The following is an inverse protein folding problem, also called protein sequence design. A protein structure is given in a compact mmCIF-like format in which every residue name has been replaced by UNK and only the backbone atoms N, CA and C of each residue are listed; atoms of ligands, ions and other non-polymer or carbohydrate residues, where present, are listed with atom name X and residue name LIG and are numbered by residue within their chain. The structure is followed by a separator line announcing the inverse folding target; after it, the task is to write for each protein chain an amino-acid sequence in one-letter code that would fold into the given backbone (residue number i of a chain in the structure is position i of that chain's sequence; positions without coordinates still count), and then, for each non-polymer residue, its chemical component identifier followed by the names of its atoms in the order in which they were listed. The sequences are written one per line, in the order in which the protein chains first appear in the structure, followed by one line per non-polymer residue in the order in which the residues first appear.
data_IF_823754499741
#
_entry.id   IF_823754499741
#
_cell.length_a   1.000
_cell.length_b   1.000
_cell.length_c   1.000
_cell.angle_alpha   90.00
_cell.angle_beta   90.00
_cell.angle_gamma   90.00
#
_symmetry.space_group_name_H-M   'P 1'
#
loop_
_entity.id
_entity.type
_entity.pdbx_description
1 polymer ?
#
# COMPACT_ATOMS: atom_id res chain seq x y z
N UNK A 1 -26.99 -2.25 -53.94
CA UNK A 1 -26.25 -0.91 -54.18
C UNK A 1 -25.35 -0.15 -52.95
N UNK A 2 -24.36 -0.33 -53.56
CA UNK A 2 -23.31 0.47 -52.70
C UNK A 2 -23.88 2.28 -52.28
N UNK A 3 -23.13 2.12 -50.89
CA UNK A 3 -22.67 3.75 -50.66
C UNK A 3 -21.48 3.75 -49.80
N UNK A 4 -20.73 2.93 -50.84
CA UNK A 4 -19.43 3.71 -51.43
C UNK A 4 -18.97 5.55 -51.79
N UNK A 5 -19.24 6.22 -50.79
CA UNK A 5 -18.97 7.91 -51.27
C UNK A 5 -19.29 8.48 -50.07
N UNK A 6 -18.11 8.39 -49.14
CA UNK A 6 -17.63 9.22 -48.14
C UNK A 6 -15.61 9.52 -48.07
N UNK A 7 -15.39 8.51 -49.19
CA UNK A 7 -13.61 9.39 -49.53
C UNK A 7 -14.19 10.38 -50.44
N UNK A 8 -13.80 11.69 -50.80
CA UNK A 8 -12.76 12.04 -51.63
C UNK A 8 -13.09 13.38 -51.20
N UNK A 9 -11.62 14.72 -51.16
CA UNK A 9 -12.25 16.05 -51.09
C UNK A 9 -10.99 16.25 -49.97
N UNK A 10 -9.90 17.08 -50.66
CA UNK A 10 -8.76 18.12 -50.01
C UNK A 10 -9.04 19.00 -49.84
N UNK A 11 -8.63 19.60 -48.75
CA UNK A 11 -8.09 20.99 -49.20
C UNK A 11 -7.60 21.39 -47.95
N UNK A 12 -5.92 21.36 -48.59
CA UNK A 12 -4.85 22.16 -46.89
C UNK A 12 -5.35 23.92 -46.97
N UNK A 13 -5.57 23.81 -45.57
CA UNK A 13 -5.79 25.44 -45.56
C UNK A 13 -5.00 25.85 -44.86
N UNK A 14 -3.40 26.17 -44.66
CA UNK A 14 -2.43 26.42 -43.83
C UNK A 14 -2.91 27.57 -42.73
N UNK A 15 -3.59 27.37 -41.80
CA UNK A 15 -3.41 28.88 -40.83
C UNK A 15 -2.53 28.90 -40.10
N UNK A 16 -0.98 29.76 -40.87
CA UNK A 16 -0.49 29.94 -39.93
C UNK A 16 -0.90 30.94 -38.43
N UNK A 17 -1.17 29.93 -37.60
CA UNK A 17 -1.49 30.80 -36.82
C UNK A 17 0.40 31.22 -35.39
N UNK A 18 0.78 32.81 -36.06
CA UNK A 18 1.74 32.89 -34.94
C UNK A 18 0.70 33.19 -33.83
N UNK A 19 1.12 32.09 -33.08
CA UNK A 19 1.23 31.99 -31.54
C UNK A 19 2.34 32.78 -31.15
N UNK A 20 2.09 34.10 -30.77
CA UNK A 20 3.54 34.68 -29.49
C UNK A 20 3.10 34.20 -28.42
N UNK A 21 3.74 33.13 -27.92
CA UNK A 21 3.61 32.42 -26.96
C UNK A 21 4.44 33.48 -26.10
N UNK A 22 4.16 34.06 -25.32
CA UNK A 22 4.32 34.51 -23.94
C UNK A 22 5.11 33.74 -23.36
N UNK A 23 6.90 33.90 -23.37
CA UNK A 23 7.49 32.54 -22.15
C UNK A 23 7.14 32.67 -20.76
N UNK A 24 6.27 31.82 -20.26
CA UNK A 24 5.81 32.57 -18.77
C UNK A 24 7.34 31.67 -18.14
N UNK A 25 8.11 32.57 -17.58
CA UNK A 25 9.32 32.02 -17.36
C UNK A 25 8.63 31.55 -15.42
N UNK A 26 8.62 29.89 -15.74
CA UNK A 26 8.40 28.76 -14.63
C UNK A 26 9.56 28.88 -13.87
N UNK A 27 9.52 29.34 -12.80
CA UNK A 27 10.82 29.30 -11.56
C UNK A 27 10.52 27.90 -11.10
N UNK A 28 11.21 27.00 -11.52
CA UNK A 28 11.71 25.61 -10.69
C UNK A 28 12.43 25.95 -9.68
N UNK A 29 11.42 26.03 -8.73
CA UNK A 29 12.21 25.72 -7.00
C UNK A 29 12.35 24.07 -7.04
N UNK A 30 13.78 24.07 -6.74
CA UNK A 30 14.13 23.09 -6.73
C UNK A 30 14.09 22.88 -5.49
N UNK A 31 13.34 21.77 -4.77
CA UNK A 31 13.23 20.73 -3.68
C UNK A 31 14.70 20.47 -3.71
N UNK A 32 15.92 20.65 -2.66
CA UNK A 32 16.98 20.05 -2.68
C UNK A 32 16.44 18.48 -2.24
N UNK A 33 17.56 17.48 -2.35
CA UNK A 33 18.08 15.87 -2.19
C UNK A 33 17.29 16.13 -0.75
N UNK A 34 16.03 15.36 -0.83
CA UNK A 34 15.40 14.61 0.92
C UNK A 34 16.69 13.92 0.90
N UNK A 35 16.70 14.07 2.67
CA UNK A 35 17.55 13.48 3.51
C UNK A 35 17.09 11.89 3.91
N UNK A 36 17.60 11.21 3.97
CA UNK A 36 16.92 9.70 4.31
C UNK A 36 16.16 9.82 6.03
N UNK A 37 15.31 9.21 5.37
CA UNK A 37 13.96 8.54 6.55
C UNK A 37 14.87 7.41 7.51
N UNK A 38 14.68 8.27 8.87
CA UNK A 38 15.51 7.41 10.01
C UNK A 38 14.77 6.20 9.90
N UNK A 39 13.10 6.39 9.57
CA UNK A 39 12.45 5.00 9.65
C UNK A 39 12.21 4.18 8.48
N UNK A 40 13.27 4.56 7.47
CA UNK A 40 12.73 3.92 6.02
C UNK A 40 12.86 2.26 6.30
N UNK A 41 13.36 1.56 7.30
CA UNK A 41 13.19 -0.08 7.57
C UNK A 41 11.61 -0.33 7.82
N UNK A 42 11.54 0.80 9.24
CA UNK A 42 9.72 0.23 9.36
C UNK A 42 8.62 0.57 8.52
N UNK A 43 9.00 1.72 7.85
CA UNK A 43 8.51 2.24 5.91
C UNK A 43 8.46 0.63 5.61
N UNK A 44 9.02 0.19 5.01
CA UNK A 44 9.22 -0.84 4.06
C UNK A 44 8.60 -2.32 5.04
N UNK A 45 8.44 -2.49 6.17
CA UNK A 45 8.49 -3.51 6.95
C UNK A 45 6.86 -3.97 6.99
N UNK A 46 6.32 -2.40 7.49
CA UNK A 46 4.65 -1.55 7.45
C UNK A 46 4.02 -1.87 5.82
N UNK A 47 4.84 -1.56 4.91
CA UNK A 47 4.00 -1.30 3.75
C UNK A 47 4.14 -2.77 3.20
N UNK A 48 4.93 -3.66 3.33
CA UNK A 48 5.68 -5.35 2.89
C UNK A 48 3.88 -5.92 3.81
N UNK A 49 3.70 -5.76 5.01
CA UNK A 49 3.07 -6.16 5.87
C UNK A 49 1.57 -5.68 5.23
N UNK A 50 1.06 -4.48 5.03
CA UNK A 50 0.15 -4.06 4.06
C UNK A 50 -0.05 -4.61 3.38
N UNK A 51 0.82 -5.03 2.02
CA UNK A 51 0.57 -5.83 0.65
C UNK A 51 0.24 -7.26 1.13
N UNK A 52 0.83 -8.01 2.13
CA UNK A 52 0.97 -9.37 2.45
C UNK A 52 -0.89 -9.52 3.17
N UNK A 53 -1.07 -8.51 4.15
CA UNK A 53 -2.39 -8.49 5.14
C UNK A 53 -3.17 -8.52 3.75
N UNK A 54 -3.71 -7.45 2.79
CA UNK A 54 -4.66 -7.01 2.25
C UNK A 54 -4.55 -8.42 1.29
N UNK A 55 -3.54 -9.20 0.57
CA UNK A 55 -4.39 -10.61 0.22
C UNK A 55 -4.76 -11.83 0.50
N UNK A 56 -3.93 -11.87 2.16
CA UNK A 56 -4.31 -12.36 2.79
C UNK A 56 -5.89 -12.11 3.46
N UNK A 57 -6.21 -11.19 3.82
CA UNK A 57 -7.95 -10.72 4.08
C UNK A 57 -8.56 -11.02 2.61
N UNK A 58 -8.41 -10.80 1.24
CA UNK A 58 -9.29 -11.33 0.13
C UNK A 58 -9.30 -12.94 0.18
N UNK A 59 -8.07 -13.25 0.45
CA UNK A 59 -8.65 -14.71 0.83
C UNK A 59 -9.37 -15.76 1.49
N UNK A 60 -9.41 -14.45 3.01
CA UNK A 60 -10.14 -14.86 4.01
C UNK A 60 -11.58 -14.73 3.97
N UNK A 61 -11.78 -13.74 3.62
CA UNK A 61 -13.50 -13.73 2.60
C UNK A 61 -13.92 -13.99 1.75
N UNK A 62 -13.55 -14.56 1.05
CA UNK A 62 -13.36 -15.60 -0.13
C UNK A 62 -14.02 -16.88 0.57
N UNK A 63 -13.23 -17.39 1.09
CA UNK A 63 -13.02 -18.80 2.34
C UNK A 63 -14.85 -18.72 2.86
N UNK A 64 -14.91 -17.56 3.51
CA UNK A 64 -16.23 -16.78 4.65
C UNK A 64 -17.04 -17.03 3.90
N UNK A 65 -16.85 -16.68 2.55
CA UNK A 65 -17.92 -16.73 1.50
C UNK A 65 -18.72 -17.64 1.00
N UNK A 66 -17.80 -18.66 0.82
CA UNK A 66 -18.06 -20.09 0.65
C UNK A 66 -18.33 -21.02 1.51
N UNK A 67 -18.67 -20.53 2.92
CA UNK A 67 -19.27 -20.79 3.94
C UNK A 67 -18.34 -21.40 4.75
N UNK A 68 -16.80 -21.40 4.69
CA UNK A 68 -15.79 -22.01 5.41
C UNK A 68 -15.76 -21.28 6.44
N UNK A 69 -16.07 -21.44 7.98
CA UNK A 69 -16.25 -20.24 8.93
C UNK A 69 -14.58 -20.42 9.80
N UNK A 70 -13.74 -20.67 9.10
CA UNK A 70 -12.95 -21.08 9.85
C UNK A 70 -11.22 -20.00 9.94
N UNK A 71 -11.82 -19.31 9.09
CA UNK A 71 -10.87 -18.04 8.59
C UNK A 71 -11.37 -16.84 9.25
N UNK A 72 -12.04 -17.14 10.45
CA UNK A 72 -13.51 -15.93 10.73
C UNK A 72 -12.13 -14.58 11.70
N UNK A 73 -11.29 -15.57 12.92
CA UNK A 73 -10.35 -15.03 13.90
C UNK A 73 -9.55 -14.41 13.12
N UNK A 74 -8.88 -15.13 11.86
CA UNK A 74 -7.95 -14.62 10.79
C UNK A 74 -8.40 -13.22 10.11
N UNK A 75 -9.34 -13.40 9.68
CA UNK A 75 -9.77 -12.35 8.95
C UNK A 75 -10.01 -10.90 10.01
N UNK A 76 -10.36 -11.11 10.95
CA UNK A 76 -10.81 -10.18 11.98
C UNK A 76 -9.28 -9.61 12.41
N UNK A 77 -8.04 -10.35 12.92
CA UNK A 77 -7.06 -9.89 13.35
C UNK A 77 -6.32 -9.38 12.52
N UNK A 78 -6.82 -9.94 10.96
CA UNK A 78 -5.83 -9.24 9.80
C UNK A 78 -6.12 -7.46 9.38
N UNK A 79 -7.77 -7.69 9.54
CA UNK A 79 -8.32 -6.69 9.44
C UNK A 79 -7.90 -4.94 10.55
N UNK A 80 -7.40 -5.82 11.93
CA UNK A 80 -6.86 -4.73 13.11
C UNK A 80 -5.28 -4.23 12.30
N UNK A 81 -4.82 -5.41 12.22
CA UNK A 81 -3.53 -5.31 11.49
C UNK A 81 -2.99 -4.26 10.35
N UNK A 82 -4.08 -4.37 9.41
CA UNK A 82 -4.11 -3.31 8.38
C UNK A 82 -3.94 -2.16 8.68
N UNK A 83 -4.62 -1.61 9.42
CA UNK A 83 -5.53 -0.02 10.00
C UNK A 83 -4.39 0.16 10.97
N UNK A 84 -3.58 -0.59 11.89
CA UNK A 84 -2.25 0.07 12.70
C UNK A 84 -1.29 0.07 11.56
N UNK A 85 -0.99 -1.29 10.58
CA UNK A 85 0.45 -0.99 9.86
C UNK A 85 0.24 0.19 8.77
N UNK A 86 -0.79 0.62 8.10
CA UNK A 86 -1.52 1.88 7.48
C UNK A 86 -0.81 3.25 8.18
N UNK A 87 -1.50 3.36 9.52
CA UNK A 87 -1.10 4.35 10.41
C UNK A 87 0.68 4.60 10.99
N UNK A 88 0.94 3.46 11.73
CA UNK A 88 2.43 3.72 11.77
C UNK A 88 3.21 3.93 10.38
N UNK A 89 3.03 3.00 8.98
CA UNK A 89 3.72 3.84 7.80
C UNK A 89 4.10 5.10 7.51
N UNK A 90 2.44 5.93 7.37
CA UNK A 90 2.29 7.18 7.39
C UNK A 90 3.09 8.29 8.52
N UNK A 91 2.71 7.22 9.70
CA UNK A 91 3.51 8.19 10.80
C UNK A 91 5.02 8.09 10.83
N UNK A 92 5.65 7.34 10.29
CA UNK A 92 6.89 7.06 10.02
C UNK A 92 7.33 7.54 9.18
N UNK A 93 7.05 7.68 7.86
CA UNK A 93 7.21 8.81 6.43
C UNK A 93 7.54 10.28 6.98
N UNK A 94 6.76 10.75 7.78
CA UNK A 94 7.12 12.12 8.37
C UNK A 94 7.52 12.10 9.67
N UNK A 95 7.98 11.24 10.07
CA UNK A 95 8.80 11.31 11.68
C UNK A 95 8.47 11.90 12.71
N UNK A 96 6.47 11.50 12.60
CA UNK A 96 5.85 11.44 13.69
C UNK A 96 5.92 11.54 14.99
N UNK A 97 6.27 12.57 16.23
CA UNK A 97 6.42 12.82 17.31
C UNK A 97 5.36 11.25 18.57
N UNK A 98 4.18 11.09 17.72
CA UNK A 98 3.61 9.99 18.07
C UNK A 98 4.07 8.62 17.85
N UNK A 99 5.27 8.12 16.69
CA UNK A 99 5.58 7.37 15.91
C UNK A 99 5.67 6.23 17.40
N UNK A 100 6.15 6.32 17.98
CA UNK A 100 7.20 5.14 19.16
C UNK A 100 5.36 4.74 19.82
N UNK A 101 4.14 5.38 20.44
CA UNK A 101 3.65 4.76 20.70
C UNK A 101 2.24 4.10 19.65
N UNK A 102 2.35 4.30 18.44
CA UNK A 102 1.66 3.83 17.35
C UNK A 102 2.41 2.48 17.29
N UNK A 103 3.69 2.49 16.89
CA UNK A 103 4.28 1.65 16.87
C UNK A 103 4.06 0.52 17.47
N UNK A 104 4.13 0.66 19.27
CA UNK A 104 4.00 -0.10 19.89
C UNK A 104 3.02 -1.16 19.92
N UNK A 105 1.51 -0.50 19.58
CA UNK A 105 0.43 -1.04 19.06
C UNK A 105 0.34 -1.87 18.24
N UNK A 106 1.25 -0.99 16.53
CA UNK A 106 1.47 -2.02 15.90
C UNK A 106 1.83 -3.02 15.70
N UNK A 107 3.20 -3.21 16.63
CA UNK A 107 3.57 -4.59 16.76
C UNK A 107 2.80 -5.12 17.35
N UNK A 108 1.82 -5.02 18.78
CA UNK A 108 0.90 -5.64 19.48
C UNK A 108 0.21 -6.34 18.21
N UNK A 109 -0.47 -6.02 17.64
CA UNK A 109 -1.42 -6.11 16.19
C UNK A 109 -0.71 -7.20 15.63
N UNK A 110 0.42 -6.87 15.00
CA UNK A 110 1.14 -7.86 14.22
C UNK A 110 1.16 -9.07 15.00
N UNK A 111 1.28 -9.42 15.92
CA UNK A 111 1.86 -10.86 16.67
C UNK A 111 0.58 -11.76 17.05
N UNK A 112 -0.78 -10.86 16.76
CA UNK A 112 -2.08 -11.15 17.23
C UNK A 112 -2.64 -11.78 16.05
N UNK A 113 -1.81 -10.95 14.97
CA UNK A 113 -2.39 -11.29 13.13
C UNK A 113 -1.16 -12.69 12.84
N UNK A 114 -0.07 -12.63 13.30
CA UNK A 114 0.79 -13.60 12.82
C UNK A 114 0.19 -15.04 13.76
N UNK A 115 0.02 -15.10 14.64
CA UNK A 115 -0.76 -16.09 16.08
C UNK A 115 -1.94 -16.81 15.32
N UNK A 116 -2.98 -15.84 14.85
CA UNK A 116 -4.24 -16.25 13.79
C UNK A 116 -4.15 -16.71 12.41
N UNK A 117 -2.88 -16.23 11.93
CA UNK A 117 -2.43 -16.61 10.51
C UNK A 117 -1.35 -17.89 10.87
N UNK A 118 -1.01 -18.31 12.14
CA UNK A 118 0.17 -19.30 12.17
C UNK A 118 -0.77 -21.08 11.82
N UNK A 119 -1.94 -21.03 12.41
CA UNK A 119 -2.90 -22.17 11.75
C UNK A 119 -3.42 -22.17 10.33
N UNK A 120 -3.07 -21.75 9.56
CA UNK A 120 -3.48 -21.35 8.10
C UNK A 120 -2.07 -21.48 7.13
N UNK A 121 -0.96 -20.96 7.45
CA UNK A 121 0.13 -20.97 7.06
C UNK A 121 0.27 -22.46 6.37
N UNK A 122 0.15 -23.39 6.43
CA UNK A 122 0.97 -24.27 5.86
C UNK A 122 -0.27 -24.89 4.70
N UNK A 123 -1.25 -24.28 4.68
CA UNK A 123 -2.47 -24.51 3.95
C UNK A 123 -2.29 -23.70 3.36
N UNK A 124 -2.36 -21.91 3.13
CA UNK A 124 -2.76 -21.00 2.31
C UNK A 124 -1.38 -19.78 2.09
N UNK A 125 -0.96 -19.86 0.60
CA UNK A 125 0.33 -19.34 0.72
C UNK A 125 0.18 -17.44 1.55
N UNK A 126 -1.39 -17.02 0.83
CA UNK A 126 -1.39 -16.27 1.63
C UNK A 126 -1.30 -15.50 3.37
N UNK A 127 -1.72 -16.86 3.02
CA UNK A 127 -1.30 -16.67 5.29
C UNK A 127 -0.06 -16.71 5.29
N UNK A 128 0.88 -18.03 5.03
CA UNK A 128 2.26 -17.81 5.54
C UNK A 128 3.00 -16.42 4.76
N UNK A 129 2.75 -15.80 4.02
CA UNK A 129 3.09 -14.61 3.73
C UNK A 129 2.64 -13.87 4.46
N UNK A 130 1.62 -13.41 5.11
CA UNK A 130 1.15 -12.56 5.63
C UNK A 130 1.77 -12.76 7.39
N UNK A 131 1.83 -14.01 7.74
CA UNK A 131 2.55 -14.73 8.76
C UNK A 131 3.88 -14.15 9.14
N UNK A 132 4.45 -14.19 8.39
CA UNK A 132 6.31 -13.67 7.41
C UNK A 132 6.38 -12.46 8.08
N UNK A 133 5.13 -11.48 7.27
CA UNK A 133 5.55 -10.39 7.04
C UNK A 133 5.01 -9.46 8.42
N UNK A 134 4.13 -10.04 9.12
CA UNK A 134 3.71 -9.57 10.44
C UNK A 134 5.08 -10.19 11.48
N UNK A 135 5.60 -10.55 11.08
CA UNK A 135 6.83 -10.95 12.62
C UNK A 135 7.68 -9.98 12.18
N UNK A 136 8.35 -10.10 10.84
CA UNK A 136 9.03 -8.80 10.66
C UNK A 136 8.82 -7.56 11.05
N UNK A 137 7.56 -6.85 10.82
CA UNK A 137 6.71 -5.78 11.04
C UNK A 137 6.82 -5.42 12.46
N UNK A 138 6.17 -6.61 13.23
CA UNK A 138 6.39 -6.99 15.03
C UNK A 138 8.04 -6.34 15.32
N UNK A 139 9.19 -6.82 15.11
CA UNK A 139 10.25 -6.15 15.13
C UNK A 139 10.62 -5.22 14.69
N UNK A 140 10.47 -4.67 13.79
CA UNK A 140 10.81 -3.31 13.18
C UNK A 140 10.03 -2.06 14.19
N UNK A 141 8.72 -2.13 14.29
CA UNK A 141 7.79 -1.60 15.57
C UNK A 141 8.63 -1.36 16.98
N UNK A 142 8.84 -3.06 17.30
CA UNK A 142 9.97 -3.24 18.35
C UNK A 142 11.20 -2.49 18.91
N UNK A 143 11.51 -2.25 17.53
CA UNK A 143 13.08 -1.11 17.81
C UNK A 143 12.63 0.40 17.67
N UNK A 144 11.11 0.76 17.39
CA UNK A 144 10.93 2.16 17.42
C UNK A 144 10.21 2.57 18.84
N UNK A 145 9.35 1.67 19.37
CA UNK A 145 8.49 1.61 20.32
C UNK A 145 9.43 2.03 21.66
N UNK A 146 10.86 1.93 21.88
CA UNK A 146 11.40 1.67 22.97
C UNK A 146 11.27 3.24 23.64
#
# INVERSE_FOLDING_TARGET
MDRRSFLSGAAAASLAFAATASAEEHHHHAHGAAAANPNDALIKATAACLSAGRACLAHCIRLLSEGDKSMADCAKAVNQMLALCDATNSLAAQNASLLAAVAKQCAEACKQCADACKAHAEHHAECKACFEACKECAEQCGKIAA
#
